data_IF_787505308018
#
_entry.id   IF_787505308018
#
_cell.length_a   1.000
_cell.length_b   1.000
_cell.length_c   1.000
_cell.angle_alpha   90.00
_cell.angle_beta   90.00
_cell.angle_gamma   90.00
#
_symmetry.space_group_name_H-M   'P 1'
#
loop_
_entity.id
_entity.type
_entity.pdbx_description
1 polymer ?
#
# COMPACT_ATOMS: atom_id res chain seq x y z
N UNK A 1 27.01 -29.34 -12.06
CA UNK A 1 26.98 -28.65 -10.99
C UNK A 1 25.21 -29.38 -10.20
N UNK A 2 25.17 -29.99 -9.33
CA UNK A 2 24.25 -30.49 -8.73
C UNK A 2 23.29 -29.39 -7.81
N UNK A 3 22.42 -28.55 -8.39
CA UNK A 3 21.50 -28.22 -7.18
C UNK A 3 20.47 -29.65 -7.00
N UNK A 4 21.01 -30.10 -6.27
CA UNK A 4 20.57 -31.69 -5.20
C UNK A 4 19.64 -31.22 -4.15
N UNK A 5 18.73 -30.77 -4.11
CA UNK A 5 17.67 -30.86 -3.03
C UNK A 5 17.58 -29.23 -2.07
N UNK A 6 17.37 -27.99 -2.90
CA UNK A 6 16.82 -27.06 -2.45
C UNK A 6 15.68 -26.40 -2.66
N UNK A 7 15.01 -25.78 -1.73
CA UNK A 7 13.38 -25.68 -1.26
C UNK A 7 13.82 -24.14 -1.21
N UNK A 8 13.18 -23.06 -2.22
CA UNK A 8 13.15 -21.51 -2.06
C UNK A 8 11.16 -20.91 -1.70
N UNK A 9 11.54 -20.39 -0.82
CA UNK A 9 10.92 -19.77 -0.55
C UNK A 9 10.72 -18.09 -0.52
N UNK A 10 9.72 -17.65 -1.03
CA UNK A 10 9.21 -16.25 -1.45
C UNK A 10 8.11 -15.33 -0.39
N UNK A 11 8.21 -14.56 0.53
CA UNK A 11 7.49 -13.63 1.12
C UNK A 11 7.07 -12.86 1.01
N UNK A 12 6.09 -12.11 0.85
CA UNK A 12 5.91 -11.01 0.57
C UNK A 12 4.45 -10.28 0.85
N UNK A 13 4.73 -9.18 1.86
CA UNK A 13 3.58 -8.14 2.41
C UNK A 13 2.27 -8.05 1.34
N UNK A 14 1.62 -8.35 2.11
CA UNK A 14 -0.24 -7.69 0.60
C UNK A 14 -0.12 -6.36 1.25
N UNK A 15 -0.20 -5.44 0.57
CA UNK A 15 -0.24 -3.85 0.47
C UNK A 15 0.68 -3.39 1.83
N UNK A 16 2.01 -3.88 1.28
CA UNK A 16 2.87 -3.38 2.70
C UNK A 16 2.38 -2.35 3.86
N UNK A 17 2.65 -0.85 2.74
CA UNK A 17 2.14 0.43 3.71
C UNK A 17 1.10 0.24 4.27
N UNK A 18 -0.44 0.29 3.31
CA UNK A 18 -1.39 0.02 3.43
C UNK A 18 -1.60 -0.75 4.63
N UNK A 19 -0.75 -1.97 4.98
CA UNK A 19 -1.13 -2.95 6.23
C UNK A 19 -0.21 -2.21 7.23
N UNK A 20 1.10 -1.66 7.08
CA UNK A 20 1.08 -1.02 8.41
C UNK A 20 0.54 0.19 8.60
N UNK A 21 -0.30 0.49 8.30
CA UNK A 21 -0.92 1.88 8.67
C UNK A 21 -2.22 1.54 9.00
N UNK A 22 -3.21 0.51 9.32
CA UNK A 22 -4.00 -0.63 9.54
C UNK A 22 -3.20 -0.69 10.82
N UNK A 23 -2.26 -1.47 11.55
CA UNK A 23 -1.59 -2.40 12.33
C UNK A 23 -1.84 -1.06 13.03
N UNK A 24 -1.59 0.39 13.26
CA UNK A 24 -1.40 1.34 14.09
C UNK A 24 -2.98 2.37 13.84
N UNK A 25 -3.74 2.11 13.28
CA UNK A 25 -5.20 2.83 12.52
C UNK A 25 -6.36 1.27 12.34
N UNK A 26 -6.71 0.63 13.25
CA UNK A 26 -7.71 -0.52 12.90
C UNK A 26 -8.80 0.14 11.87
N UNK A 27 -8.98 1.36 12.32
CA UNK A 27 -10.35 1.97 11.55
C UNK A 27 -10.16 2.02 10.14
N UNK A 28 -8.74 1.97 9.54
CA UNK A 28 -8.46 1.50 7.77
C UNK A 28 -8.75 0.00 7.28
N UNK A 29 -9.01 -0.23 8.10
CA UNK A 29 -9.39 -2.07 7.39
C UNK A 29 -11.20 -1.91 6.89
N UNK A 30 -10.99 -2.49 5.65
CA UNK A 30 -12.26 -2.64 4.40
C UNK A 30 -12.67 -1.65 4.24
N UNK A 31 -11.79 -0.77 4.46
CA UNK A 31 -11.79 1.12 3.46
C UNK A 31 -11.04 0.86 2.45
N UNK A 32 -11.41 1.74 1.55
CA UNK A 32 -10.42 2.38 0.46
C UNK A 32 -9.68 3.10 0.65
N UNK A 33 -8.22 2.82 0.58
CA UNK A 33 -7.28 3.66 1.46
C UNK A 33 -5.79 3.58 0.18
N UNK A 34 -5.44 5.03 0.13
CA UNK A 34 -3.96 4.65 -0.71
C UNK A 34 -2.90 5.45 -0.11
N UNK A 35 -1.63 5.60 -0.07
CA UNK A 35 -0.77 5.76 0.54
C UNK A 35 0.40 6.37 -0.67
N UNK A 36 0.70 7.64 -0.21
CA UNK A 36 1.27 8.91 -1.95
C UNK A 36 2.70 8.37 -1.17
N UNK A 37 3.65 8.83 -2.40
CA UNK A 37 4.83 8.87 -2.32
C UNK A 37 5.14 10.12 -1.77
N UNK A 38 6.44 10.65 -1.71
CA UNK A 38 6.99 11.73 -1.42
C UNK A 38 6.37 12.67 -2.39
N UNK A 39 5.90 14.29 -1.40
CA UNK A 39 5.13 15.45 -1.32
C UNK A 39 3.96 14.70 -2.00
N UNK A 40 3.14 13.76 -1.52
CA UNK A 40 1.90 13.58 -2.05
C UNK A 40 1.63 13.69 -3.64
N UNK A 41 2.52 13.00 -4.58
CA UNK A 41 2.30 12.80 -5.83
C UNK A 41 1.47 11.85 -6.51
N UNK A 42 2.27 10.60 -6.19
CA UNK A 42 1.29 9.14 -6.87
C UNK A 42 1.18 7.96 -5.55
N UNK A 43 -0.02 7.18 -5.96
CA UNK A 43 -0.46 6.22 -5.19
C UNK A 43 0.61 5.32 -4.96
N UNK A 44 1.60 4.86 -4.22
CA UNK A 44 2.66 3.82 -4.26
C UNK A 44 2.08 2.90 -2.91
N UNK A 45 0.63 2.87 -2.32
CA UNK A 45 0.86 1.62 -1.68
C UNK A 45 -1.14 1.76 -2.28
N UNK A 46 -2.26 0.94 -1.95
CA UNK A 46 -3.22 0.68 -2.22
C UNK A 46 -3.82 -0.05 -1.38
N UNK A 47 -4.82 0.03 -0.87
CA UNK A 47 -5.79 -1.13 -0.23
C UNK A 47 -6.40 -2.44 -1.57
N UNK A 48 -6.70 -3.24 -1.28
CA UNK A 48 -7.64 -4.17 -2.38
C UNK A 48 -8.97 -3.46 -3.13
N UNK A 49 -9.60 -2.47 -1.99
CA UNK A 49 -10.72 -1.61 -2.12
C UNK A 49 -10.31 -0.95 -2.90
N UNK A 50 -9.13 -0.06 -2.56
CA UNK A 50 -8.81 0.79 -4.17
C UNK A 50 -8.32 0.44 -5.53
N UNK A 51 -8.11 -0.79 -5.12
CA UNK A 51 -7.61 -1.84 -6.65
C UNK A 51 -8.89 -1.70 -7.41
N UNK A 52 -10.03 -1.86 -6.91
CA UNK A 52 -11.34 -2.84 -6.95
C UNK A 52 -11.76 -1.34 -7.62
N UNK A 53 -11.57 -0.28 -7.33
CA UNK A 53 -12.20 1.30 -7.71
C UNK A 53 -10.90 1.90 -9.21
N UNK A 54 -10.12 0.86 -9.68
CA UNK A 54 -9.45 0.79 -10.95
C UNK A 54 -8.51 2.05 -10.44
N UNK A 55 -7.93 2.54 -9.21
CA UNK A 55 -6.75 3.35 -8.66
C UNK A 55 -5.80 2.26 -9.07
N UNK A 56 -4.57 2.86 -9.99
CA UNK A 56 -3.87 1.69 -10.75
C UNK A 56 -2.46 2.37 -10.12
N UNK A 57 -1.11 1.56 -10.05
CA UNK A 57 -0.04 1.68 -9.37
C UNK A 57 0.56 2.64 -9.49
N UNK A 58 1.26 3.88 -8.44
CA UNK A 58 2.39 4.98 -9.55
C UNK A 58 1.67 6.05 -9.89
N UNK A 59 -0.03 5.93 -10.15
CA UNK A 59 -1.20 6.83 -10.63
C UNK A 59 -1.05 8.09 -9.64
N UNK A 60 -0.34 9.57 -10.70
CA UNK A 60 -0.60 10.44 -9.83
C UNK A 60 -1.99 11.09 -9.38
N UNK A 61 -1.71 11.82 -8.00
CA UNK A 61 -3.25 12.10 -7.32
C UNK A 61 -3.96 12.79 -8.08
N UNK A 62 -4.14 13.45 -8.90
CA UNK A 62 -4.39 14.54 -9.70
C UNK A 62 -5.08 13.66 -10.64
N UNK A 63 -4.87 12.84 -11.27
CA UNK A 63 -5.81 11.73 -12.63
C UNK A 63 -6.72 11.03 -11.68
N UNK A 64 -6.85 10.83 -10.45
CA UNK A 64 -8.19 10.02 -10.28
C UNK A 64 -8.65 10.94 -8.46
N UNK A 65 -8.41 12.36 -8.35
CA UNK A 65 -9.06 12.77 -7.86
C UNK A 65 -10.60 12.86 -8.10
N UNK A 66 -11.20 12.57 -8.94
CA UNK A 66 -12.64 12.37 -8.86
C UNK A 66 -12.91 10.75 -7.98
N UNK A 67 -12.52 9.84 -8.44
CA UNK A 67 -12.62 8.59 -8.18
C UNK A 67 -12.69 8.45 -6.52
N UNK A 68 -11.06 9.43 -5.83
CA UNK A 68 -10.88 9.57 -4.59
C UNK A 68 -12.13 10.47 -3.64
N UNK A 69 -13.05 11.35 -4.20
CA UNK A 69 -13.79 12.18 -3.93
C UNK A 69 -15.33 11.01 -3.73
N UNK A 70 -15.60 10.64 -5.00
CA UNK A 70 -17.04 10.21 -5.17
C UNK A 70 -16.91 8.57 -4.24
N UNK A 71 -15.66 8.04 -3.96
CA UNK A 71 -15.30 6.85 -3.63
C UNK A 71 -15.38 7.25 -2.14
N UNK A 72 -14.96 8.46 -1.72
CA UNK A 72 -14.45 8.53 -0.03
C UNK A 72 -13.16 7.66 0.17
N UNK A 73 -11.85 7.46 -1.15
CA UNK A 73 -11.07 7.39 -0.60
C UNK A 73 -10.14 8.07 0.40
N UNK A 74 -9.88 7.33 1.16
CA UNK A 74 -8.34 7.87 2.46
C UNK A 74 -7.48 7.59 1.63
N UNK A 75 -6.73 9.05 1.48
CA UNK A 75 -5.55 9.72 1.47
C UNK A 75 -4.68 9.41 2.59
N UNK A 76 -3.37 8.59 2.55
CA UNK A 76 -2.68 9.30 3.41
C UNK A 76 -1.02 9.60 2.76
N UNK A 77 -0.61 10.52 3.53
CA UNK A 77 1.03 10.76 3.53
C UNK A 77 2.08 9.35 3.67
N UNK A 78 3.14 9.02 2.84
CA UNK A 78 3.56 8.22 3.74
C UNK A 78 4.44 8.75 4.74
N UNK A 79 4.77 7.77 5.67
CA UNK A 79 5.01 7.11 6.77
C UNK A 79 6.61 6.02 6.35
N UNK A 80 7.45 6.50 6.17
CA UNK A 80 8.49 6.06 5.31
C UNK A 80 9.54 5.06 6.52
N UNK A 81 9.17 5.32 8.14
CA UNK A 81 10.27 5.75 9.10
C UNK A 81 9.10 4.41 9.62
N UNK A 82 8.18 4.60 9.87
CA UNK A 82 7.27 3.76 10.56
C UNK A 82 7.44 2.27 9.49
N UNK A 83 6.95 2.55 8.25
CA UNK A 83 7.27 1.22 7.23
C UNK A 83 8.34 0.81 7.43
N UNK A 84 9.63 1.38 7.82
CA UNK A 84 11.02 0.78 7.69
C UNK A 84 10.94 -0.09 8.60
N UNK A 85 10.65 0.52 10.04
CA UNK A 85 10.40 0.05 11.35
C UNK A 85 9.89 -1.45 11.19
N UNK A 86 8.75 -1.11 11.04
CA UNK A 86 7.31 -2.53 10.73
C UNK A 86 8.36 -3.70 9.76
N UNK A 87 9.01 -3.20 8.57
CA UNK A 87 9.83 -3.94 7.58
C UNK A 87 11.13 -4.94 8.34
N UNK A 88 11.80 -3.93 9.66
CA UNK A 88 12.42 -4.46 10.54
C UNK A 88 12.24 -5.97 11.17
N UNK A 89 10.82 -5.96 11.34
CA UNK A 89 10.23 -6.77 12.18
C UNK A 89 9.85 -8.41 11.85
N UNK A 90 9.61 -8.41 10.31
CA UNK A 90 9.91 -9.14 9.84
C UNK A 90 10.36 -9.66 8.90
#
# INVERSE_FOLDING_TARGET
MKYENKVFFLIDVNNMYVSCERVFDPSLNDKPVIVLSNNDGCAVARSNESKALGIKMGVPLFQVKDIVQQHNVIVLSSNYAMYAEMSRRF
#
